data_IF_400987948909
#
_entry.id   IF_400987948909
#
_cell.length_a   1.000
_cell.length_b   1.000
_cell.length_c   1.000
_cell.angle_alpha   90.00
_cell.angle_beta   90.00
_cell.angle_gamma   90.00
#
_symmetry.space_group_name_H-M   'P 1'
#
loop_
_entity.id
_entity.type
_entity.pdbx_description
1 polymer ?
#
# COMPACT_ATOMS: atom_id res chain seq x y z
N UNK A 1 -3.16 10.31 -20.50
CA UNK A 1 -1.95 9.82 -19.51
C UNK A 1 -1.74 8.12 -19.25
N UNK A 2 -0.37 7.53 -18.73
CA UNK A 2 -0.30 6.50 -19.03
C UNK A 2 -0.44 6.15 -17.73
N UNK A 3 -1.47 5.38 -16.76
CA UNK A 3 -2.01 5.36 -15.28
C UNK A 3 -0.82 4.74 -14.26
N UNK A 4 0.28 3.78 -15.29
CA UNK A 4 1.14 2.64 -15.06
C UNK A 4 2.36 3.73 -14.21
N UNK A 5 2.74 4.54 -15.82
CA UNK A 5 3.78 5.41 -14.91
C UNK A 5 3.42 6.69 -14.13
N UNK A 6 2.12 7.08 -13.91
CA UNK A 6 1.78 7.57 -13.00
C UNK A 6 2.27 7.10 -11.49
N UNK A 7 1.65 5.95 -11.44
CA UNK A 7 1.85 4.94 -10.18
C UNK A 7 3.64 4.67 -9.93
N UNK A 8 3.80 4.41 -10.90
CA UNK A 8 5.37 4.29 -10.76
C UNK A 8 6.35 5.39 -10.36
N UNK A 9 5.71 6.50 -10.72
CA UNK A 9 6.74 8.13 -10.53
C UNK A 9 6.50 8.01 -9.52
N UNK A 10 4.93 8.05 -8.58
CA UNK A 10 4.77 8.57 -7.33
C UNK A 10 5.34 7.56 -6.23
N UNK A 11 5.47 6.28 -6.72
CA UNK A 11 6.38 5.28 -5.67
C UNK A 11 7.93 5.97 -6.16
N UNK A 12 8.97 6.42 -6.93
CA UNK A 12 9.90 6.68 -6.97
C UNK A 12 9.64 7.97 -6.16
N UNK A 13 9.22 9.09 -6.07
CA UNK A 13 8.75 9.87 -5.51
C UNK A 13 8.39 10.25 -3.99
N UNK A 14 8.31 8.58 -3.26
CA UNK A 14 8.34 8.34 -2.21
C UNK A 14 6.57 8.69 -1.88
N UNK A 15 5.86 8.97 -2.74
CA UNK A 15 4.72 8.96 -1.95
C UNK A 15 3.72 7.65 -1.01
N UNK A 16 2.93 7.99 -0.24
CA UNK A 16 2.12 6.66 0.28
C UNK A 16 1.13 6.48 -0.18
N UNK A 17 -0.04 7.27 -1.14
CA UNK A 17 -1.53 7.19 -1.65
C UNK A 17 -0.97 8.25 -3.26
N UNK A 18 -2.11 7.44 -3.72
CA UNK A 18 -1.98 8.07 -4.76
C UNK A 18 -3.62 8.04 -5.12
N UNK A 19 -4.32 9.61 -5.51
CA UNK A 19 -5.91 9.42 -5.85
C UNK A 19 -5.82 9.66 -7.32
N UNK A 20 -7.07 8.97 -7.88
CA UNK A 20 -7.23 9.22 -9.14
C UNK A 20 -8.90 9.61 -9.09
N UNK A 21 -9.19 10.64 -9.85
CA UNK A 21 -10.56 11.34 -9.35
C UNK A 21 -10.58 11.66 -11.16
N UNK A 22 -11.48 11.20 -11.56
CA UNK A 22 -12.28 11.72 -12.92
C UNK A 22 -12.35 13.50 -12.63
N UNK A 23 -12.09 14.00 -13.99
CA UNK A 23 -12.41 15.65 -14.17
C UNK A 23 -11.06 16.47 -13.26
N UNK A 24 -10.24 15.62 -12.65
CA UNK A 24 -9.04 16.32 -11.58
C UNK A 24 -7.75 15.75 -11.96
N UNK A 25 -6.48 16.22 -11.61
CA UNK A 25 -5.20 15.97 -12.06
C UNK A 25 -4.82 14.81 -10.65
N UNK A 26 -3.90 13.40 -11.47
CA UNK A 26 -3.37 12.65 -10.09
C UNK A 26 -3.50 13.62 -8.77
N UNK A 27 -3.72 12.97 -7.68
CA UNK A 27 -3.30 13.57 -6.63
C UNK A 27 -2.23 12.34 -5.75
N UNK A 28 -1.34 12.98 -4.98
CA UNK A 28 0.00 12.41 -4.40
C UNK A 28 0.15 12.46 -3.32
N UNK A 29 0.54 11.63 -2.10
CA UNK A 29 0.46 12.05 -0.62
C UNK A 29 1.60 11.80 -0.09
N UNK A 30 2.66 13.07 -0.23
CA UNK A 30 3.72 12.90 0.42
C UNK A 30 4.22 13.40 1.67
N UNK A 31 4.87 12.67 2.73
CA UNK A 31 4.77 12.90 3.77
C UNK A 31 3.52 13.56 4.56
N UNK A 32 2.93 12.97 4.41
CA UNK A 32 0.92 13.64 5.14
C UNK A 32 0.62 14.16 4.01
N UNK A 33 1.67 15.18 2.95
CA UNK A 33 0.80 16.40 2.39
C UNK A 33 -0.03 15.62 1.11
N UNK A 34 -0.97 16.23 0.98
CA UNK A 34 -1.14 16.02 -0.42
C UNK A 34 -1.17 17.42 -1.02
N UNK A 35 -0.53 16.95 -2.69
CA UNK A 35 -0.27 17.65 -3.71
C UNK A 35 -0.73 17.34 -4.99
N UNK A 36 -1.01 17.88 -5.99
CA UNK A 36 -1.59 17.28 -7.25
C UNK A 36 -0.04 17.14 -8.42
N UNK A 37 -0.41 16.08 -8.74
CA UNK A 37 0.93 15.57 -9.91
C UNK A 37 0.84 15.81 -11.16
N UNK A 38 1.33 17.06 -11.81
CA UNK A 38 1.36 17.54 -12.82
C UNK A 38 -0.39 18.62 -13.27
N UNK A 39 -0.34 19.36 -14.39
CA UNK A 39 -1.69 19.67 -14.65
C UNK A 39 -3.29 18.61 -15.66
N UNK A 40 -2.11 17.47 -15.89
CA UNK A 40 -3.45 16.49 -16.55
C UNK A 40 -4.29 16.03 -16.24
N UNK A 41 -5.08 16.32 -16.68
CA UNK A 41 -7.10 15.75 -16.31
C UNK A 41 -6.83 14.79 -16.37
N UNK A 42 -7.32 13.73 -16.14
CA UNK A 42 -7.79 12.83 -15.75
C UNK A 42 -8.85 12.07 -16.56
N UNK A 43 -9.36 11.55 -17.50
CA UNK A 43 -10.13 11.13 -17.87
C UNK A 43 -10.59 9.83 -17.69
N UNK A 44 -12.50 9.91 -18.33
CA UNK A 44 -12.38 7.81 -17.71
C UNK A 44 -11.76 6.84 -18.48
N UNK A 45 -11.29 7.31 -19.96
CA UNK A 45 -10.59 5.69 -19.83
C UNK A 45 -9.33 5.41 -19.36
N UNK A 46 -8.47 6.56 -18.71
CA UNK A 46 -7.43 6.08 -17.84
C UNK A 46 -8.04 5.54 -16.51
N UNK A 47 -8.77 6.03 -16.09
CA UNK A 47 -9.47 5.42 -14.95
C UNK A 47 -10.43 3.48 -15.59
N UNK A 48 -10.79 3.76 -17.01
CA UNK A 48 -10.91 2.24 -16.95
C UNK A 48 -9.98 1.68 -17.42
N UNK A 49 -8.28 2.12 -17.27
CA UNK A 49 -6.72 1.06 -18.23
C UNK A 49 -6.96 0.61 -16.09
N UNK A 50 -7.02 1.59 -15.30
CA UNK A 50 -6.51 1.01 -14.02
C UNK A 50 -7.07 -0.07 -13.45
N UNK A 51 -9.11 -0.19 -13.63
CA UNK A 51 -9.83 -1.45 -13.77
C UNK A 51 -8.82 -2.72 -14.44
N UNK A 52 -8.72 -1.93 -16.03
CA UNK A 52 -8.14 -3.07 -16.72
C UNK A 52 -6.94 -3.89 -15.92
N UNK A 53 -6.04 -3.20 -15.39
CA UNK A 53 -4.78 -3.64 -14.72
C UNK A 53 -4.95 -3.90 -13.67
N UNK A 54 -5.67 -3.74 -12.34
CA UNK A 54 -5.65 -3.89 -11.12
C UNK A 54 -7.28 -4.69 -10.99
N UNK A 55 -8.37 -5.17 -11.73
CA UNK A 55 -9.20 -6.14 -11.87
C UNK A 55 -9.34 -7.11 -12.55
N UNK A 56 -9.47 -8.48 -12.13
CA UNK A 56 -10.02 -9.34 -12.64
C UNK A 56 -11.67 -9.02 -12.86
N UNK A 57 -11.69 -10.57 -13.57
CA UNK A 57 -13.29 -9.70 -14.45
C UNK A 57 -14.59 -10.32 -13.03
N UNK A 58 -14.58 -10.87 -12.20
CA UNK A 58 -15.25 -11.66 -11.01
C UNK A 58 -14.97 -9.91 -10.39
N UNK A 59 -13.90 -9.65 -10.03
CA UNK A 59 -14.24 -8.21 -9.08
C UNK A 59 -14.59 -7.38 -9.69
N UNK A 60 -14.57 -7.15 -11.61
CA UNK A 60 -15.33 -5.95 -11.89
C UNK A 60 -16.43 -6.03 -11.97
N UNK A 61 -17.17 -7.27 -12.05
CA UNK A 61 -18.92 -7.61 -11.59
C UNK A 61 -18.62 -7.04 -10.09
N UNK A 62 -18.25 -7.69 -9.14
CA UNK A 62 -18.39 -6.80 -7.97
C UNK A 62 -18.37 -5.93 -8.06
N UNK A 63 -17.56 -5.10 -8.48
CA UNK A 63 -17.62 -3.67 -8.58
C UNK A 63 -18.94 -2.41 -9.14
N UNK A 64 -19.43 -3.49 -10.09
CA UNK A 64 -20.64 -2.92 -11.12
C UNK A 64 -21.98 -3.02 -9.68
N UNK A 65 -21.67 -4.22 -9.17
CA UNK A 65 -23.02 -4.39 -8.21
C UNK A 65 -23.25 -3.67 -6.96
N UNK A 66 -22.13 -3.75 -5.91
CA UNK A 66 -21.44 -3.07 -4.86
C UNK A 66 -21.84 -1.42 -4.95
N UNK A 67 -20.21 -1.06 -5.98
CA UNK A 67 -20.05 0.38 -6.39
C UNK A 67 -18.83 0.48 -5.56
N UNK A 68 -18.54 0.04 -4.71
CA UNK A 68 -16.71 -0.25 -4.25
C UNK A 68 -16.41 -1.70 -4.81
N UNK A 69 -14.64 -1.77 -4.63
CA UNK A 69 -13.76 -2.90 -4.40
C UNK A 69 -12.68 -2.65 -3.97
N UNK A 70 -11.93 -3.04 -2.95
CA UNK A 70 -10.51 -3.22 -2.84
C UNK A 70 -9.97 -4.28 -3.28
N UNK A 71 -8.79 -4.66 -3.95
CA UNK A 71 -7.65 -5.04 -4.36
C UNK A 71 -6.42 -5.18 -4.39
N UNK A 72 -5.64 -6.33 -4.32
CA UNK A 72 -3.93 -6.07 -3.77
C UNK A 72 -3.61 -6.44 -5.20
N UNK A 73 -2.89 -5.91 -5.73
CA UNK A 73 -2.08 -6.17 -7.02
C UNK A 73 -0.77 -5.58 -7.07
N UNK A 74 -0.07 -6.50 -7.46
CA UNK A 74 1.86 -6.76 -8.17
C UNK A 74 1.46 -5.60 -9.91
N UNK A 75 2.14 -4.71 -9.49
CA UNK A 75 2.94 -4.13 -10.70
C UNK A 75 4.57 -4.18 -11.30
N UNK A 76 4.24 -4.96 -12.58
CA UNK A 76 5.83 -5.14 -12.88
C UNK A 76 7.07 -3.90 -12.70
N UNK A 77 8.24 -3.95 -11.58
CA UNK A 77 8.87 -3.37 -11.46
C UNK A 77 8.53 -2.19 -10.31
N UNK A 78 7.41 -2.53 -9.54
CA UNK A 78 7.14 -2.08 -8.76
C UNK A 78 6.85 -3.42 -7.34
N UNK A 79 6.36 -2.73 -6.07
CA UNK A 79 6.11 -3.53 -4.89
C UNK A 79 4.58 -3.53 -4.85
N UNK A 80 3.88 -4.40 -4.19
CA UNK A 80 2.46 -4.77 -4.11
C UNK A 80 1.69 -3.71 -3.75
N UNK A 81 0.66 -3.12 -4.15
CA UNK A 81 -0.35 -2.04 -4.11
C UNK A 81 -1.40 -2.78 -3.29
N UNK A 82 -2.03 -1.47 -2.65
CA UNK A 82 -3.65 -1.58 -2.56
C UNK A 82 -4.35 -0.80 -3.39
N UNK A 83 -5.60 -1.14 -3.81
CA UNK A 83 -6.23 -0.12 -4.67
C UNK A 83 -7.95 -0.48 -3.96
N UNK A 84 -8.23 0.36 -3.53
CA UNK A 84 -9.43 0.56 -3.50
C UNK A 84 -10.39 1.65 -4.43
N UNK A 85 -11.17 1.07 -5.42
CA UNK A 85 -12.54 1.76 -6.61
C UNK A 85 -13.23 1.83 -6.13
N UNK A 86 -13.76 3.03 -6.02
CA UNK A 86 -15.38 3.20 -5.89
C UNK A 86 -15.70 3.92 -7.18
N UNK A 87 -17.54 3.90 -7.21
CA UNK A 87 -18.31 4.91 -7.60
C UNK A 87 -18.35 6.35 -7.21
N UNK A 88 -17.64 7.37 -7.99
CA UNK A 88 -18.01 9.09 -7.62
C UNK A 88 -19.36 9.47 -8.23
N UNK A 89 -20.40 10.22 -8.31
CA UNK A 89 -21.11 11.08 -9.40
C UNK A 89 -21.20 10.14 -10.71
N UNK A 90 -21.18 8.77 -10.59
CA UNK A 90 -21.43 7.80 -11.71
C UNK A 90 -20.24 7.77 -12.62
N UNK A 91 -19.11 8.00 -12.13
CA UNK A 91 -17.65 8.21 -12.78
C UNK A 91 -16.66 6.90 -11.23
N UNK A 92 -15.80 6.48 -12.08
CA UNK A 92 -14.86 5.78 -11.32
C UNK A 92 -13.88 6.62 -10.61
N UNK A 93 -13.84 6.19 -9.31
CA UNK A 93 -12.54 6.60 -8.78
C UNK A 93 -11.69 5.92 -8.15
N UNK A 94 -10.53 6.00 -7.71
CA UNK A 94 -9.46 5.19 -7.03
C UNK A 94 -8.59 5.83 -6.15
N UNK A 95 -8.58 5.23 -5.02
CA UNK A 95 -7.67 5.34 -4.00
C UNK A 95 -6.43 4.20 -3.79
N UNK A 96 -5.05 4.77 -4.26
CA UNK A 96 -3.60 3.50 -4.14
C UNK A 96 -2.66 4.23 -2.89
N UNK A 97 -2.74 2.94 -2.23
CA UNK A 97 -1.87 2.78 -1.76
C UNK A 97 -0.72 1.98 -1.51
N UNK A 98 0.43 2.82 -1.69
CA UNK A 98 1.90 2.65 -2.05
C UNK A 98 2.85 1.66 -0.79
N UNK A 99 3.11 0.58 -1.17
CA UNK A 99 4.06 0.43 -0.04
C UNK A 99 5.48 0.13 0.21
N UNK A 100 6.55 0.82 1.46
CA UNK A 100 7.62 0.86 0.65
C UNK A 100 8.54 -0.35 -0.18
N UNK A 101 9.27 -0.32 -0.41
CA UNK A 101 10.05 -1.10 -1.20
C UNK A 101 10.78 -2.64 -0.53
N UNK A 102 11.37 -1.59 0.59
CA UNK A 102 12.05 -2.35 2.02
C UNK A 102 11.75 -2.36 3.33
N UNK A 103 11.87 -3.62 3.95
CA UNK A 103 11.18 -3.22 5.47
C UNK A 103 12.78 -2.70 6.09
N UNK A 104 12.31 -1.40 6.72
CA UNK A 104 13.34 -0.67 7.37
C UNK A 104 13.94 -1.61 8.76
N UNK A 105 15.24 -1.72 8.61
CA UNK A 105 15.76 -2.31 9.73
C UNK A 105 15.38 -1.42 11.32
N UNK A 106 15.35 -2.56 12.59
CA UNK A 106 14.88 -1.76 13.96
C UNK A 106 15.84 -0.68 14.23
N UNK A 107 16.76 -0.20 13.95
CA UNK A 107 17.90 0.59 13.85
C UNK A 107 17.60 1.67 13.24
N UNK A 108 16.81 1.63 11.71
CA UNK A 108 16.08 3.12 10.91
C UNK A 108 14.81 3.50 12.04
N UNK A 109 13.99 2.18 12.49
CA UNK A 109 12.73 2.83 12.92
C UNK A 109 13.36 3.60 14.91
N UNK A 110 14.42 3.25 14.97
CA UNK A 110 14.78 3.80 16.51
C UNK A 110 13.94 2.77 17.35
N UNK A 111 14.15 1.41 16.49
CA UNK A 111 13.36 0.73 18.44
C UNK A 111 14.75 0.01 18.88
N UNK A 112 13.67 0.41 20.72
CA UNK A 112 14.42 0.35 21.57
C UNK A 112 15.36 -1.09 21.48
N UNK A 113 16.61 -1.67 21.76
CA UNK A 113 17.37 -2.52 21.88
C UNK A 113 16.48 -3.54 22.71
N UNK A 114 15.46 -3.34 23.63
CA UNK A 114 15.00 -4.52 24.74
C UNK A 114 14.00 -5.19 23.87
N UNK A 115 13.45 -4.25 22.99
CA UNK A 115 12.53 -4.58 22.19
C UNK A 115 12.82 -5.51 21.40
N UNK A 116 14.25 -5.41 20.43
CA UNK A 116 14.37 -6.57 19.38
C UNK A 116 14.55 -7.49 20.04
N UNK A 117 15.29 -7.56 21.39
CA UNK A 117 15.53 -8.89 22.77
C UNK A 117 14.41 -9.42 22.37
N UNK A 118 13.27 -8.65 22.48
CA UNK A 118 11.90 -9.48 22.69
C UNK A 118 11.58 -10.17 21.88
N UNK A 119 11.92 -9.95 20.32
CA UNK A 119 11.47 -10.64 19.50
C UNK A 119 12.30 -12.05 18.99
N UNK A 120 13.54 -12.37 20.13
CA UNK A 120 14.07 -12.99 19.53
C UNK A 120 14.09 -14.55 20.67
N UNK A 121 12.82 -14.20 21.64
CA UNK A 121 12.59 -15.05 22.38
C UNK A 121 12.28 -15.92 21.69
N UNK A 122 12.27 -17.37 22.59
CA UNK A 122 11.24 -18.78 22.16
C UNK A 122 10.15 -18.80 22.01
N UNK A 123 9.57 -18.42 23.54
CA UNK A 123 8.04 -18.49 23.88
C UNK A 123 7.64 -17.22 24.43
N UNK A 124 6.27 -17.28 24.20
CA UNK A 124 5.33 -16.05 24.87
C UNK A 124 4.67 -15.03 23.65
N UNK A 125 3.68 -14.13 23.97
CA UNK A 125 3.28 -13.81 23.58
C UNK A 125 3.23 -12.07 23.54
N UNK A 126 3.87 -11.18 22.36
CA UNK A 126 4.23 -9.70 22.16
C UNK A 126 3.13 -8.93 21.56
N UNK A 127 2.42 -8.36 21.90
CA UNK A 127 1.18 -7.50 21.63
C UNK A 127 1.92 -5.83 21.40
N UNK A 128 1.89 -5.29 19.86
CA UNK A 128 1.98 -4.49 19.43
C UNK A 128 0.99 -3.61 19.22
N UNK A 129 0.27 -2.43 20.14
CA UNK A 129 -0.73 -2.08 20.18
C UNK A 129 -0.21 -0.33 20.02
N UNK A 130 -1.18 0.57 19.42
CA UNK A 130 -1.12 2.18 19.22
C UNK A 130 -1.84 2.09 18.14
N UNK A 131 -2.29 3.65 17.59
CA UNK A 131 -3.33 4.22 17.00
C UNK A 131 -3.10 3.61 15.51
N UNK A 132 -4.04 3.88 14.70
CA UNK A 132 -3.91 4.10 13.09
C UNK A 132 -2.44 4.81 13.00
N UNK A 133 -1.09 4.17 11.99
CA UNK A 133 -0.33 5.05 11.30
C UNK A 133 0.22 5.30 12.49
N UNK A 134 0.54 4.48 13.47
CA UNK A 134 1.72 5.11 14.77
C UNK A 134 3.05 3.72 14.51
N UNK A 135 3.29 2.91 13.35
CA UNK A 135 4.01 2.16 13.14
C UNK A 135 3.97 0.96 12.98
N UNK A 136 2.69 0.12 13.67
CA UNK A 136 2.55 -1.14 14.60
C UNK A 136 3.07 -2.04 13.32
N UNK A 137 2.44 -1.98 12.49
CA UNK A 137 2.80 -3.12 11.56
C UNK A 137 3.91 -2.67 10.58
N UNK A 138 4.83 -1.77 10.20
CA UNK A 138 5.92 -1.56 10.05
C UNK A 138 6.83 -1.84 11.11
N UNK A 139 6.83 -1.42 12.72
CA UNK A 139 7.88 -2.37 13.52
C UNK A 139 7.89 -4.05 13.35
N UNK A 140 6.69 -4.48 13.24
CA UNK A 140 6.67 -6.08 13.52
C UNK A 140 7.09 -6.34 12.26
N UNK A 141 6.79 -5.74 10.88
CA UNK A 141 7.72 -6.21 9.58
C UNK A 141 8.92 -6.01 9.91
N UNK A 142 9.70 -4.96 10.31
CA UNK A 142 10.92 -4.91 10.52
C UNK A 142 11.37 -5.84 11.42
N UNK A 143 10.87 -6.40 12.68
CA UNK A 143 11.73 -7.15 13.69
C UNK A 143 11.47 -8.64 13.23
N UNK A 144 10.03 -9.15 12.55
CA UNK A 144 10.46 -10.35 11.43
C UNK A 144 11.08 -10.22 10.34
N UNK A 145 11.93 -9.62 9.96
CA UNK A 145 12.45 -9.51 8.71
C UNK A 145 14.31 -9.20 9.39
N UNK A 146 14.38 -8.59 10.48
CA UNK A 146 15.48 -9.00 11.70
C UNK A 146 15.65 -10.25 11.89
N UNK A 147 14.41 -10.94 12.64
CA UNK A 147 14.87 -12.22 12.91
C UNK A 147 14.93 -13.18 11.84
N UNK A 148 14.40 -13.19 10.52
CA UNK A 148 14.78 -14.23 9.08
C UNK A 148 16.21 -14.12 9.13
N UNK A 149 17.00 -12.57 9.25
CA UNK A 149 17.86 -12.55 8.38
C UNK A 149 19.03 -12.83 9.38
N UNK A 150 19.04 -13.80 11.10
CA UNK A 150 19.56 -13.86 11.96
C UNK A 150 19.30 -15.37 12.41
N UNK A 151 17.79 -16.01 12.02
CA UNK A 151 17.90 -17.35 12.58
C UNK A 151 17.33 -18.13 11.52
N UNK A 152 17.81 -19.39 11.48
CA UNK A 152 16.81 -20.71 10.68
C UNK A 152 15.60 -20.58 11.65
N UNK A 153 14.52 -19.77 11.46
CA UNK A 153 13.11 -19.92 12.05
C UNK A 153 11.93 -20.14 11.00
N UNK A 154 11.08 -20.83 11.19
CA UNK A 154 10.00 -21.28 10.46
C UNK A 154 8.95 -20.02 10.63
N UNK A 155 8.81 -18.51 10.08
CA UNK A 155 7.72 -17.55 10.36
C UNK A 155 6.60 -17.63 9.42
N UNK A 156 5.58 -17.80 10.15
CA UNK A 156 3.91 -17.98 9.56
C UNK A 156 3.31 -16.59 10.23
N UNK A 157 2.99 -15.42 8.83
CA UNK A 157 2.21 -14.39 8.99
C UNK A 157 0.70 -14.67 8.75
N UNK A 158 -0.26 -13.75 9.64
CA UNK A 158 -1.72 -13.98 9.44
C UNK A 158 -2.12 -12.44 8.92
N UNK A 159 -2.33 -11.98 7.91
CA UNK A 159 -2.18 -10.45 7.59
C UNK A 159 -3.67 -10.32 7.07
N UNK A 160 -4.61 -8.88 7.30
CA UNK A 160 -5.82 -8.47 6.45
C UNK A 160 -5.43 -7.03 6.42
N UNK A 161 -5.12 -6.59 5.41
CA UNK A 161 -4.71 -7.02 4.53
C UNK A 161 -3.14 -7.43 4.30
N UNK A 162 -2.72 -8.48 3.43
CA UNK A 162 -1.58 -8.64 3.32
C UNK A 162 -0.55 -8.03 3.19
N UNK A 163 -0.05 -7.27 3.99
CA UNK A 163 1.46 -6.16 2.94
C UNK A 163 2.39 -6.34 2.85
#
# INVERSE_FOLDING_TARGET
>A
MEITEVIKKAYAAGASDVHLLFGRPAMLRINGTMSAYGTEILQQKDLNELLTICLSQDQKKTLEETGEIDAAVSIPGLSRIFVNVYRQQGMYAAAIRLLAPDVPSPGELAVPESVVTLAQESKGLVLINGEAGSGKSTTTASLLNEMAGKEAKSIITIENPIE
#
